data_IF_265362916033
#
_entry.id   IF_265362916033
#
_cell.length_a   1.000
_cell.length_b   1.000
_cell.length_c   1.000
_cell.angle_alpha   90.00
_cell.angle_beta   90.00
_cell.angle_gamma   90.00
#
_symmetry.space_group_name_H-M   'P 1'
#
loop_
_entity.id
_entity.type
_entity.pdbx_description
1 polymer ?
#
# COMPACT_ATOMS: atom_id res chain seq x y z
N UNK A 1 0.42 -6.10 -7.66
CA UNK A 1 1.21 -5.73 -6.13
C UNK A 1 2.78 -5.08 -6.43
N UNK A 2 3.77 -5.62 -7.13
CA UNK A 2 5.07 -4.75 -7.18
C UNK A 2 4.83 -3.88 -7.91
N UNK A 3 4.65 -3.45 -8.90
CA UNK A 3 3.97 -1.75 -9.84
C UNK A 3 3.83 -1.38 -8.87
N UNK A 4 2.41 -1.57 -8.02
CA UNK A 4 1.99 -0.64 -7.40
C UNK A 4 2.89 -0.36 -5.63
N UNK A 5 3.45 -1.04 -5.18
CA UNK A 5 5.01 -0.87 -4.17
C UNK A 5 6.03 0.28 -4.88
N UNK A 6 6.73 -0.05 -6.26
CA UNK A 6 7.10 0.46 -7.08
C UNK A 6 6.97 1.95 -7.26
N UNK A 7 5.68 2.79 -7.54
CA UNK A 7 5.23 3.59 -7.97
C UNK A 7 4.90 4.40 -6.68
N UNK A 8 5.15 3.87 -5.17
CA UNK A 8 4.98 4.44 -4.31
C UNK A 8 6.57 4.88 -3.61
N UNK A 9 7.21 4.32 -4.23
CA UNK A 9 8.65 4.70 -4.19
C UNK A 9 9.33 3.71 -2.81
N UNK A 10 8.35 2.68 -2.47
CA UNK A 10 8.79 1.54 -1.52
C UNK A 10 9.64 0.65 -2.28
N UNK A 11 10.22 0.08 -0.92
CA UNK A 11 11.25 -0.92 -1.10
C UNK A 11 10.74 -2.18 -1.58
N UNK A 12 11.35 -3.12 -2.58
CA UNK A 12 10.19 -3.81 -2.77
C UNK A 12 11.41 -5.37 -2.90
N UNK A 13 10.55 -6.64 -1.66
CA UNK A 13 11.29 -7.19 -1.56
C UNK A 13 10.24 -8.68 -2.15
N UNK A 14 11.11 -9.41 -3.51
CA UNK A 14 10.30 -10.33 -4.11
C UNK A 14 9.91 -11.18 -3.11
N UNK A 15 8.67 -12.17 -3.59
CA UNK A 15 7.98 -13.15 -2.50
C UNK A 15 8.77 -13.98 -2.94
N UNK A 16 8.56 -15.16 -1.23
CA UNK A 16 9.13 -16.55 -1.65
C UNK A 16 8.14 -17.12 -1.55
N UNK A 17 7.91 -18.70 -2.88
CA UNK A 17 7.05 -19.24 -2.83
C UNK A 17 7.45 -20.99 -1.93
N UNK A 18 6.73 -21.26 -1.28
CA UNK A 18 6.83 -22.36 -0.40
C UNK A 18 5.22 -23.15 -0.33
N UNK A 19 5.03 -24.41 -1.72
CA UNK A 19 4.33 -25.43 -1.94
C UNK A 19 2.66 -24.12 -2.51
N UNK A 20 1.92 -24.69 -1.72
CA UNK A 20 0.31 -23.38 -1.81
C UNK A 20 0.69 -22.14 -1.67
N UNK A 21 1.62 -21.46 -1.10
CA UNK A 21 1.95 -20.35 -0.10
C UNK A 21 3.16 -19.29 -0.34
N UNK A 22 2.28 -17.84 -0.95
CA UNK A 22 3.40 -17.03 -1.45
C UNK A 22 3.54 -16.07 -0.21
N UNK A 23 4.90 -15.72 0.29
CA UNK A 23 5.06 -15.25 1.59
C UNK A 23 6.32 -13.43 0.53
N UNK A 24 5.55 -12.95 1.56
CA UNK A 24 6.48 -11.46 1.14
C UNK A 24 6.36 -10.75 2.30
N UNK A 25 7.35 -9.61 2.23
CA UNK A 25 7.28 -9.01 3.58
C UNK A 25 5.66 -8.52 4.11
N UNK A 26 4.97 -7.79 3.44
CA UNK A 26 4.18 -7.02 3.84
C UNK A 26 2.82 -7.84 3.27
N UNK A 27 2.49 -9.20 2.57
CA UNK A 27 1.47 -9.94 2.22
C UNK A 27 1.59 -11.64 2.51
N UNK A 28 0.94 -12.05 2.84
CA UNK A 28 0.84 -13.53 2.42
C UNK A 28 -0.50 -14.23 1.23
N UNK A 29 -0.39 -15.34 0.30
CA UNK A 29 -1.34 -15.53 -0.02
C UNK A 29 -1.19 -17.17 0.21
N UNK A 30 -2.09 -17.71 0.29
CA UNK A 30 -2.09 -19.39 0.78
C UNK A 30 -3.53 -20.18 0.22
N UNK A 31 -3.04 -20.66 -0.41
CA UNK A 31 -4.53 -22.14 -0.88
C UNK A 31 -4.61 -22.81 0.13
N UNK A 32 -5.99 -22.27 0.59
CA UNK A 32 -6.36 -23.21 1.63
C UNK A 32 -7.36 -24.23 1.08
N UNK A 33 -7.74 -24.33 0.22
CA UNK A 33 -8.77 -25.11 -0.37
C UNK A 33 -8.68 -25.74 -1.99
N UNK A 34 -8.66 -26.57 -2.20
CA UNK A 34 -8.33 -26.74 -3.67
C UNK A 34 -10.24 -27.54 -3.92
N UNK A 35 -10.93 -27.39 -4.91
CA UNK A 35 -11.48 -29.07 -5.57
C UNK A 35 -10.99 -30.14 -6.07
N UNK A 36 -11.97 -31.21 -6.63
CA UNK A 36 -11.56 -32.19 -6.25
C UNK A 36 -10.33 -32.48 -7.71
N UNK A 37 -10.44 -31.49 -8.56
CA UNK A 37 -9.58 -31.63 -9.96
C UNK A 37 -8.26 -30.71 -9.78
N UNK A 38 -8.22 -30.35 -8.13
CA UNK A 38 -7.25 -29.64 -8.27
C UNK A 38 -7.25 -28.17 -8.13
N UNK A 39 -8.23 -27.63 -8.89
CA UNK A 39 -8.41 -25.90 -9.07
C UNK A 39 -8.74 -24.94 -7.68
N UNK A 40 -8.35 -23.83 -7.81
CA UNK A 40 -8.31 -23.80 -6.27
C UNK A 40 -9.65 -22.88 -5.80
N UNK A 41 -9.81 -22.95 -4.77
CA UNK A 41 -11.05 -22.50 -4.00
C UNK A 41 -10.91 -21.69 -3.14
N UNK A 42 -10.01 -21.89 -2.50
CA UNK A 42 -10.16 -21.10 -0.85
C UNK A 42 -8.43 -20.23 -0.85
N UNK A 43 -8.37 -19.37 -0.87
CA UNK A 43 -7.40 -18.59 -0.80
C UNK A 43 -7.29 -17.26 0.10
N UNK A 44 -6.75 -17.94 1.29
CA UNK A 44 -6.47 -16.59 2.30
C UNK A 44 -5.41 -15.79 2.21
N UNK A 45 -5.62 -14.31 2.15
CA UNK A 45 -5.15 -13.05 1.96
C UNK A 45 -4.49 -12.70 3.17
N UNK A 46 -3.23 -12.87 3.45
CA UNK A 46 -2.98 -12.07 5.29
C UNK A 46 -2.08 -11.04 4.22
N UNK A 47 -2.71 -9.78 5.15
CA UNK A 47 -1.77 -8.39 5.00
C UNK A 47 -0.92 -7.74 6.45
N UNK A 48 0.17 -7.49 5.79
CA UNK A 48 0.74 -6.99 7.18
C UNK A 48 1.12 -5.56 6.76
N UNK A 49 1.55 -4.23 7.69
CA UNK A 49 1.33 -3.46 8.27
C UNK A 49 0.80 -2.47 7.09
N UNK A 50 -0.42 -3.05 7.09
CA UNK A 50 -1.75 -2.04 6.68
C UNK A 50 -2.32 -1.43 7.24
N UNK A 51 -2.76 0.06 7.38
CA UNK A 51 -3.32 0.29 8.11
C UNK A 51 -4.56 0.42 8.39
N UNK A 52 -5.66 -0.09 9.04
CA UNK A 52 -7.45 -0.70 8.78
C UNK A 52 -7.98 -0.35 9.82
N UNK A 53 -9.19 0.40 9.68
CA UNK A 53 -10.45 0.58 10.87
C UNK A 53 -10.44 -0.66 11.61
N UNK A 54 -10.39 -0.99 12.77
CA UNK A 54 -11.26 -2.23 13.22
C UNK A 54 -12.54 -1.89 14.39
N UNK A 55 -12.71 -0.57 14.72
CA UNK A 55 -13.83 -0.31 15.78
C UNK A 55 -13.97 1.40 15.51
N UNK A 56 -15.02 1.76 15.56
CA UNK A 56 -15.39 3.10 16.09
C UNK A 56 -14.87 3.38 17.17
N UNK A 57 -13.52 4.42 17.12
CA UNK A 57 -13.12 5.30 18.38
C UNK A 57 -14.47 6.13 19.18
N UNK A 58 -14.31 5.96 20.58
CA UNK A 58 -15.30 6.42 21.39
C UNK A 58 -14.31 8.57 21.60
N UNK A 59 -12.74 8.12 20.63
CA UNK A 59 -12.46 9.95 20.56
C UNK A 59 -12.00 10.32 19.28
N UNK A 60 -13.11 10.60 18.33
CA UNK A 60 -12.74 11.81 17.36
C UNK A 60 -11.54 11.86 16.78
N UNK A 61 -11.14 12.41 17.60
CA UNK A 61 -9.13 12.21 17.16
C UNK A 61 -8.49 11.23 17.29
N UNK A 62 -8.54 9.72 17.90
CA UNK A 62 -7.84 8.39 18.05
C UNK A 62 -8.73 7.75 16.77
N UNK A 63 -7.83 7.13 15.98
CA UNK A 63 -8.73 6.38 15.29
C UNK A 63 -8.36 4.55 15.85
N UNK A 64 -9.39 3.85 16.39
CA UNK A 64 -8.79 2.51 16.62
C UNK A 64 -8.44 1.30 15.38
N UNK A 65 -7.21 1.33 15.00
CA UNK A 65 -6.63 0.95 13.75
C UNK A 65 -6.01 -0.71 14.03
N UNK A 66 -5.83 -1.52 13.16
CA UNK A 66 -4.59 -2.56 13.24
C UNK A 66 -4.19 -2.54 11.56
N UNK A 67 -2.88 -2.81 11.90
CA UNK A 67 -1.99 -3.32 11.11
C UNK A 67 -2.12 -4.72 9.83
N UNK A 68 -2.57 -5.38 10.63
CA UNK A 68 -2.89 -7.04 10.36
C UNK A 68 -4.47 -6.97 9.81
N UNK A 69 -4.01 -7.92 9.01
CA UNK A 69 -5.72 -8.11 8.20
C UNK A 69 -5.83 -8.89 6.97
N UNK A 70 -6.58 -9.73 7.68
CA UNK A 70 -7.18 -11.44 6.87
C UNK A 70 -8.05 -11.49 6.34
N UNK A 71 -8.45 -11.96 4.97
CA UNK A 71 -9.10 -12.38 3.85
C UNK A 71 -9.14 -13.56 3.43
N UNK A 72 -10.50 -14.48 3.40
CA UNK A 72 -10.76 -15.35 2.33
C UNK A 72 -11.73 -14.97 1.32
N UNK A 73 -11.14 -15.44 0.42
CA UNK A 73 -11.33 -15.07 -0.74
C UNK A 73 -11.70 -16.42 -1.76
N UNK A 74 -13.07 -16.62 -2.29
CA UNK A 74 -13.77 -18.12 -2.50
C UNK A 74 -13.80 -17.95 -3.61
N UNK A 75 -13.49 -18.73 -4.72
CA UNK A 75 -13.29 -18.46 -5.93
C UNK A 75 -14.33 -19.81 -6.32
N UNK A 76 -15.34 -19.57 -7.46
CA UNK A 76 -16.36 -20.59 -7.86
C UNK A 76 -15.49 -21.59 -8.60
N UNK A 77 -16.17 -22.40 -8.73
CA UNK A 77 -15.27 -23.55 -9.56
C UNK A 77 -15.30 -23.06 -11.35
N UNK A 78 -16.18 -22.37 -11.68
CA UNK A 78 -15.99 -21.56 -13.21
C UNK A 78 -14.98 -20.56 -13.02
N UNK A 79 -14.69 -19.85 -12.23
CA UNK A 79 -13.19 -19.18 -12.51
C UNK A 79 -12.31 -19.66 -13.22
N UNK A 80 -11.66 -18.79 -14.02
CA UNK A 80 -12.61 -16.62 -14.08
C UNK A 80 -13.49 -17.01 -15.03
N UNK A 81 -14.10 -17.37 -15.74
CA UNK A 81 -15.49 -17.45 -16.91
C UNK A 81 -16.54 -16.85 -15.70
N UNK A 82 -16.43 -16.31 -14.32
CA UNK A 82 -17.81 -16.06 -13.94
C UNK A 82 -17.33 -15.74 -12.87
N UNK A 83 -16.55 -14.64 -12.57
CA UNK A 83 -16.43 -13.18 -11.88
C UNK A 83 -17.05 -12.92 -10.65
N UNK A 84 -18.39 -12.43 -11.25
CA UNK A 84 -19.65 -12.31 -10.05
C UNK A 84 -20.00 -13.26 -9.48
N UNK A 85 -19.80 -14.38 -8.99
CA UNK A 85 -19.50 -15.36 -8.13
C UNK A 85 -18.85 -15.32 -7.23
N UNK A 86 -17.73 -14.62 -7.03
CA UNK A 86 -16.66 -14.36 -6.21
C UNK A 86 -16.76 -14.48 -5.29
N UNK A 87 -16.86 -14.63 -3.89
CA UNK A 87 -17.24 -14.16 -2.83
C UNK A 87 -16.10 -14.00 -1.97
N UNK A 88 -16.38 -12.57 -1.02
CA UNK A 88 -15.23 -12.21 0.21
C UNK A 88 -15.18 -12.57 1.59
N UNK A 89 -14.79 -12.76 2.02
CA UNK A 89 -14.96 -12.49 4.05
C UNK A 89 -13.35 -12.05 4.23
N UNK A 90 -14.05 -10.77 5.32
CA UNK A 90 -13.01 -10.55 5.81
C UNK A 90 -13.24 -11.43 7.69
N UNK A 91 -11.96 -12.00 7.46
CA UNK A 91 -11.87 -12.44 8.91
C UNK A 91 -11.08 -11.53 10.18
N UNK A 92 -10.30 -10.60 9.80
CA UNK A 92 -10.10 -9.21 10.79
C UNK A 92 -11.31 -8.26 10.98
N UNK A 93 -12.15 -8.38 11.79
CA UNK A 93 -13.22 -7.08 12.14
C UNK A 93 -13.03 -6.01 11.93
N UNK A 94 -13.08 -5.55 10.97
CA UNK A 94 -12.83 -4.47 9.92
C UNK A 94 -14.29 -3.46 10.36
N UNK A 95 -13.98 -2.02 10.56
CA UNK A 95 -15.16 -1.09 10.70
C UNK A 95 -14.85 -0.08 9.44
N UNK A 96 -15.64 -0.64 7.81
CA UNK A 96 -15.29 -0.50 6.92
C UNK A 96 -17.00 -0.65 6.36
N UNK A 97 -17.15 0.73 5.24
CA UNK A 97 -18.80 0.53 5.04
C UNK A 97 -19.11 -0.48 4.23
N UNK A 98 -18.34 -1.46 3.57
CA UNK A 98 -18.53 -2.37 2.51
C UNK A 98 -18.04 -3.58 3.23
N UNK A 99 -18.06 -4.06 4.71
CA UNK A 99 -17.39 -4.92 5.51
C UNK A 99 -19.06 -5.14 6.11
N UNK A 100 -19.36 -5.85 6.57
CA UNK A 100 -20.36 -6.57 7.95
C UNK A 100 -19.66 -6.67 9.11
N UNK A 101 -20.78 -5.83 9.64
CA UNK A 101 -20.19 -5.84 11.34
C UNK A 101 -20.34 -7.14 11.98
N UNK A 102 -21.31 -7.98 11.17
CA UNK A 102 -21.98 -9.26 11.78
C UNK A 102 -20.75 -10.53 11.77
N UNK A 103 -21.28 -11.62 12.43
CA UNK A 103 -20.62 -12.34 12.71
C UNK A 103 -20.02 -13.56 11.48
N UNK A 104 -20.19 -13.20 10.43
CA UNK A 104 -19.46 -13.55 8.81
C UNK A 104 -19.00 -12.53 7.97
N UNK A 105 -18.52 -12.12 8.58
CA UNK A 105 -17.42 -10.29 7.65
C UNK A 105 -17.63 -10.24 6.40
N UNK A 106 -18.76 -10.24 5.90
CA UNK A 106 -18.89 -10.84 4.63
C UNK A 106 -18.69 -9.09 3.89
N UNK A 107 -17.63 -9.10 2.45
CA UNK A 107 -17.11 -8.03 1.88
C UNK A 107 -18.10 -7.54 0.55
N UNK A 108 -19.31 -6.86 0.91
CA UNK A 108 -19.29 -6.31 -0.41
C UNK A 108 -18.88 -5.79 -1.22
N UNK A 109 -17.21 -6.24 -1.46
CA UNK A 109 -16.11 -5.22 -2.42
C UNK A 109 -16.64 -5.90 -3.79
N UNK A 110 -17.22 -5.19 -4.45
CA UNK A 110 -17.03 -5.84 -6.07
C UNK A 110 -16.00 -5.76 -7.32
N UNK A 111 -15.06 -6.79 -7.29
CA UNK A 111 -14.26 -7.24 -7.98
C UNK A 111 -14.70 -7.59 -9.59
N UNK A 112 -14.74 -7.25 -9.99
CA UNK A 112 -14.98 -7.65 -11.35
C UNK A 112 -13.25 -8.20 -12.45
N UNK A 113 -12.66 -8.54 -11.68
CA UNK A 113 -11.24 -9.14 -11.87
C UNK A 113 -10.32 -10.31 -11.43
N UNK A 114 -9.34 -10.81 -12.58
CA UNK A 114 -8.32 -11.35 -11.69
C UNK A 114 -7.91 -11.56 -10.23
N UNK A 115 -7.49 -12.58 -10.39
CA UNK A 115 -7.20 -12.98 -8.38
C UNK A 115 -6.21 -11.33 -8.01
N UNK A 116 -5.44 -11.02 -9.36
CA UNK A 116 -4.28 -9.67 -9.15
C UNK A 116 -5.00 -8.43 -8.55
N UNK A 117 -6.12 -8.65 -9.25
CA UNK A 117 -6.83 -7.30 -9.42
C UNK A 117 -7.74 -7.27 -7.96
N UNK A 118 -8.17 -8.22 -7.28
CA UNK A 118 -9.07 -8.38 -6.32
C UNK A 118 -7.89 -8.29 -4.82
N UNK A 119 -6.53 -8.55 -4.93
CA UNK A 119 -5.68 -8.81 -3.74
C UNK A 119 -5.28 -6.72 -3.63
N UNK A 120 -5.68 -5.90 -5.04
CA UNK A 120 -5.33 -4.90 -4.77
C UNK A 120 -5.91 -3.55 -4.44
N UNK A 121 -7.46 -4.53 -5.04
CA UNK A 121 -8.42 -3.78 -4.60
C UNK A 121 -8.88 -3.66 -2.85
N UNK A 122 -8.64 -5.04 -2.52
CA UNK A 122 -9.01 -5.03 -0.71
C UNK A 122 -8.13 -4.20 -0.41
N UNK A 123 -6.28 -3.66 -0.87
CA UNK A 123 -5.80 -3.27 -0.23
C UNK A 123 -6.84 -1.52 -0.19
N UNK A 124 -6.83 -1.35 -1.66
CA UNK A 124 -7.71 0.54 -1.49
C UNK A 124 -9.05 0.07 -0.41
N UNK A 125 -9.70 -0.79 -0.08
CA UNK A 125 -10.72 -0.17 0.76
C UNK A 125 -10.36 -0.61 1.82
N UNK A 126 -9.15 -1.12 2.49
CA UNK A 126 -8.83 -1.16 4.11
C UNK A 126 -8.38 0.19 4.16
N UNK A 127 -7.67 0.91 3.04
CA UNK A 127 -7.24 2.24 2.71
C UNK A 127 -7.99 3.34 2.99
N UNK A 128 -9.60 2.97 2.81
CA UNK A 128 -10.51 3.82 2.95
C UNK A 128 -10.44 4.82 1.72
N UNK A 129 -10.15 4.36 0.16
CA UNK A 129 -10.15 4.97 -0.59
C UNK A 129 -11.57 5.42 -1.39
N UNK A 130 -11.80 6.72 -1.45
CA UNK A 130 -13.42 7.52 -1.46
C UNK A 130 -13.60 6.69 -3.10
N UNK A 131 -12.27 6.72 -3.84
CA UNK A 131 -13.25 6.13 -5.75
C UNK A 131 -13.61 4.83 -5.18
N UNK A 132 -13.35 3.89 -4.80
CA UNK A 132 -13.52 2.63 -4.17
C UNK A 132 -14.62 1.96 -3.20
N UNK A 133 -14.71 3.27 -2.37
CA UNK A 133 -15.92 3.23 -1.24
C UNK A 133 -17.23 4.29 -1.49
N UNK A 134 -17.61 4.51 -2.43
CA UNK A 134 -18.21 4.98 -3.56
C UNK A 134 -20.21 5.06 -3.10
N UNK A 135 -20.73 6.01 -2.75
CA UNK A 135 -22.57 4.97 -2.89
C UNK A 135 -22.77 5.84 -4.49
N UNK A 136 -23.50 4.66 -4.87
CA UNK A 136 -24.25 5.07 -6.48
C UNK A 136 -24.49 6.64 -6.42
N UNK A 137 -24.07 7.85 -7.08
CA UNK A 137 -24.90 8.88 -7.48
C UNK A 137 -25.79 8.99 -7.45
N UNK A 138 -26.69 8.10 -7.75
CA UNK A 138 -27.96 8.81 -8.00
C UNK A 138 -28.97 8.15 -6.82
N UNK A 139 -28.46 7.58 -5.75
CA UNK A 139 -29.26 6.92 -4.42
C UNK A 139 -28.31 6.79 -3.56
N UNK A 140 -28.38 7.94 -2.85
CA UNK A 140 -27.13 8.60 -1.83
C UNK A 140 -27.96 7.87 -0.53
N UNK A 141 -28.97 7.26 -0.57
CA UNK A 141 -29.94 6.81 0.69
C UNK A 141 -29.77 4.96 0.43
N UNK A 142 -29.55 4.89 -1.00
CA UNK A 142 -29.79 3.21 -1.15
C UNK A 142 -29.38 2.24 -1.59
N UNK A 143 -28.04 2.62 -1.41
CA UNK A 143 -26.56 1.52 -1.20
C UNK A 143 -25.62 2.07 0.27
N UNK A 144 -25.65 1.46 1.56
CA UNK A 144 -25.08 2.13 2.56
C UNK A 144 -24.05 1.14 2.36
N UNK A 145 -23.80 0.45 2.01
CA UNK A 145 -23.16 -1.17 1.81
C UNK A 145 -23.53 -1.85 2.96
N UNK A 146 -23.21 -3.17 3.43
CA UNK A 146 -23.31 -3.83 4.98
C UNK A 146 -23.21 -3.10 6.07
N UNK A 147 -22.37 -2.01 5.85
CA UNK A 147 -22.37 -1.06 7.34
C UNK A 147 -22.73 0.42 7.28
N UNK A 148 -23.72 0.42 7.31
CA UNK A 148 -24.48 1.97 7.24
C UNK A 148 -23.51 2.90 8.36
N UNK A 149 -23.24 2.45 9.34
CA UNK A 149 -23.02 3.57 10.69
C UNK A 149 -21.43 4.15 9.97
N UNK A 150 -20.45 2.97 9.41
CA UNK A 150 -19.54 3.29 9.36
C UNK A 150 -19.61 3.85 7.59
N UNK A 151 -20.21 3.75 6.64
CA UNK A 151 -20.77 4.41 5.75
C UNK A 151 -20.73 6.48 5.92
N UNK A 152 -22.25 6.54 7.31
CA UNK A 152 -22.32 7.70 7.22
C UNK A 152 -21.10 8.39 7.70
N UNK A 153 -20.11 8.33 9.01
CA UNK A 153 -19.10 8.12 9.15
C UNK A 153 -18.28 8.57 8.13
N UNK A 154 -18.05 8.03 7.11
CA UNK A 154 -16.75 8.12 6.18
C UNK A 154 -17.07 9.06 5.16
N UNK A 155 -18.57 9.24 4.94
CA UNK A 155 -19.16 10.32 4.26
C UNK A 155 -18.67 11.95 5.17
N UNK A 156 -18.68 11.54 5.90
CA UNK A 156 -18.51 13.40 6.59
C UNK A 156 -16.85 13.83 6.30
N UNK A 157 -15.98 12.55 6.19
CA UNK A 157 -14.40 13.26 5.65
C UNK A 157 -13.82 11.87 5.13
N UNK A 158 -14.68 11.81 3.97
CA UNK A 158 -14.29 10.64 3.47
C UNK A 158 -12.08 10.80 2.27
N UNK A 159 -11.93 12.22 1.98
CA UNK A 159 -10.48 11.93 1.60
C UNK A 159 -9.64 12.36 2.60
N UNK A 160 -10.09 13.41 3.78
CA UNK A 160 -8.71 13.09 4.68
C UNK A 160 -8.26 11.60 5.61
N UNK A 161 -10.02 10.88 5.88
CA UNK A 161 -9.68 9.79 5.91
C UNK A 161 -8.60 8.72 5.34
N UNK A 162 -8.54 8.94 3.97
CA UNK A 162 -7.97 8.34 2.78
C UNK A 162 -6.71 8.87 2.71
N UNK A 163 -6.35 10.16 3.11
CA UNK A 163 -5.01 10.91 3.54
C UNK A 163 -4.64 10.23 4.54
N UNK A 164 -4.90 10.33 5.97
CA UNK A 164 -4.37 9.88 6.75
C UNK A 164 -4.02 8.78 7.03
N UNK A 165 -4.61 7.51 6.24
CA UNK A 165 -4.45 6.15 6.16
C UNK A 165 -3.06 5.48 5.12
N UNK A 166 -2.98 6.45 4.31
CA UNK A 166 -1.57 6.49 3.45
C UNK A 166 -0.62 7.36 3.87
N UNK A 167 -0.91 8.46 4.69
CA UNK A 167 0.43 8.71 5.69
C UNK A 167 1.00 7.79 6.81
N UNK A 168 0.00 7.34 7.57
CA UNK A 168 0.57 5.89 8.16
C UNK A 168 0.59 4.93 7.91
N UNK A 169 0.38 4.18 6.82
CA UNK A 169 1.41 3.32 5.56
C UNK A 169 2.27 3.68 5.22
N UNK A 170 2.40 5.24 4.06
CA UNK A 170 3.68 5.76 3.87
C UNK A 170 4.53 5.62 5.38
N UNK A 171 4.62 5.56 6.36
CA UNK A 171 5.24 5.40 7.89
C UNK A 171 5.74 4.25 8.59
N UNK A 172 4.58 3.05 7.89
CA UNK A 172 5.68 1.76 8.22
C UNK A 172 6.23 1.10 6.47
N UNK A 173 6.57 2.10 5.83
CA UNK A 173 7.20 1.29 4.49
C UNK A 173 8.80 2.13 4.21
N UNK A 174 9.79 1.04 4.48
CA UNK A 174 11.01 1.72 4.15
C UNK A 174 11.24 2.14 2.47
N UNK A 175 11.23 3.89 2.32
CA UNK A 175 11.64 4.31 1.03
C UNK A 175 13.05 3.94 0.74
N UNK A 176 12.69 3.56 -1.38
CA UNK A 176 14.57 3.17 -1.74
C UNK A 176 14.69 4.63 -1.55
N UNK A 177 16.13 4.37 -1.44
CA UNK A 177 17.11 5.18 -1.23
C UNK A 177 17.57 6.04 -2.77
N UNK A 178 17.53 6.99 -3.01
CA UNK A 178 18.74 7.49 -4.03
C UNK A 178 19.41 6.79 -4.76
N UNK A 179 20.41 6.32 -3.87
CA UNK A 179 21.25 5.62 -4.01
C UNK A 179 21.17 3.98 -4.96
N UNK A 180 19.94 3.68 -4.37
CA UNK A 180 19.27 2.74 -4.91
C UNK A 180 18.39 2.58 -5.96
N UNK A 181 18.19 3.93 -6.09
CA UNK A 181 16.80 4.39 -7.86
C UNK A 181 17.97 4.81 -9.05
N UNK A 182 19.24 4.36 -8.74
CA UNK A 182 19.93 4.64 -10.34
C UNK A 182 19.96 6.32 -10.15
N UNK A 183 20.31 7.32 -9.37
CA UNK A 183 20.30 8.80 -9.23
C UNK A 183 21.55 8.99 -9.89
N UNK A 184 21.47 9.57 -10.96
CA UNK A 184 22.91 10.24 -11.40
C UNK A 184 23.71 10.84 -10.86
N UNK A 185 24.77 10.80 -10.29
CA UNK A 185 25.93 11.67 -9.64
C UNK A 185 26.52 12.65 -10.33
N UNK A 186 25.84 13.75 -10.39
CA UNK A 186 27.26 14.62 -10.87
C UNK A 186 28.22 15.48 -10.14
N UNK A 187 29.30 14.86 -10.09
CA UNK A 187 29.84 15.58 -9.46
C UNK A 187 30.68 16.85 -10.75
N UNK A 188 30.46 17.55 -9.91
CA UNK A 188 31.31 18.91 -10.60
C UNK A 188 32.22 19.79 -9.69
N UNK A 189 33.58 20.14 -10.13
CA UNK A 189 33.92 21.16 -9.76
C UNK A 189 34.29 22.53 -10.57
N UNK A 190 33.82 23.78 -9.48
CA UNK A 190 33.36 24.62 -9.75
C UNK A 190 33.63 25.27 -11.14
N UNK A 191 32.45 25.90 -11.93
CA UNK A 191 31.92 26.81 -12.40
C UNK A 191 30.42 26.97 -12.60
N UNK A 192 29.99 28.28 -12.73
CA UNK A 192 28.60 28.17 -12.83
C UNK A 192 28.20 27.97 -14.59
N UNK A 193 27.06 27.22 -15.04
CA UNK A 193 26.11 26.79 -16.10
C UNK A 193 25.11 26.67 -15.56
N UNK A 194 24.29 27.39 -15.95
CA UNK A 194 22.77 27.34 -15.96
C UNK A 194 22.75 26.37 -16.92
N UNK A 195 22.23 24.96 -16.35
CA UNK A 195 21.44 23.75 -17.73
C UNK A 195 20.13 24.16 -17.51
N UNK A 196 19.91 24.71 -18.80
CA UNK A 196 18.49 24.97 -18.86
C UNK A 196 17.84 22.99 -19.85
N UNK A 197 17.09 22.51 -18.89
CA UNK A 197 16.71 21.60 -19.56
C UNK A 197 15.29 21.71 -19.79
N UNK A 198 15.19 21.44 -21.25
CA UNK A 198 14.11 21.11 -22.27
C UNK A 198 13.96 19.63 -21.46
N UNK A 199 13.38 19.33 -20.56
CA UNK A 199 12.10 18.31 -19.97
C UNK A 199 11.92 17.87 -18.37
N UNK A 200 10.91 17.47 -18.86
CA UNK A 200 10.22 17.47 -17.42
C UNK A 200 10.01 16.69 -16.62
N UNK A 201 10.82 17.17 -15.30
CA UNK A 201 10.52 16.12 -13.70
C UNK A 201 12.38 16.08 -13.25
N UNK A 202 13.04 16.62 -13.44
CA UNK A 202 14.52 15.99 -12.77
C UNK A 202 14.60 17.30 -12.05
N UNK A 203 14.87 17.17 -10.55
CA UNK A 203 15.21 18.01 -9.38
C UNK A 203 16.92 17.65 -9.33
N UNK A 204 17.33 18.92 -9.71
CA UNK A 204 19.02 18.65 -9.24
C UNK A 204 19.54 19.18 -8.14
N UNK A 205 20.03 18.73 -6.91
CA UNK A 205 20.72 19.50 -5.94
C UNK A 205 21.73 19.29 -6.10
N UNK A 206 22.50 20.91 -5.97
CA UNK A 206 23.79 20.53 -5.98
C UNK A 206 24.02 20.99 -4.83
N UNK A 207 25.94 20.06 -4.47
CA UNK A 207 26.39 20.09 -3.05
C UNK A 207 27.75 20.14 -2.85
N UNK A 208 27.91 21.80 -2.77
CA UNK A 208 29.58 21.80 -2.91
C UNK A 208 30.28 21.12 -1.88
N UNK A 209 31.57 20.83 -2.50
CA UNK A 209 32.90 19.84 -1.66
C UNK A 209 33.80 20.78 -0.76
N UNK A 210 33.28 20.64 0.38
CA UNK A 210 34.85 21.53 1.20
C UNK A 210 35.98 20.81 1.13
N UNK A 211 36.94 21.45 0.01
CA UNK A 211 38.14 21.18 -0.35
C UNK A 211 39.10 21.37 1.29
N UNK A 212 39.64 20.51 1.71
CA UNK A 212 40.50 20.47 2.64
C UNK A 212 42.12 21.31 2.45
N UNK A 213 42.21 22.29 3.20
CA UNK A 213 43.80 23.01 2.43
C UNK A 213 44.62 22.03 3.53
N UNK A 214 45.70 21.35 2.34
CA UNK A 214 46.82 21.24 2.85
C UNK A 214 47.37 22.11 2.42
N UNK A 215 48.28 23.02 2.94
CA UNK A 215 50.07 22.97 3.08
C UNK A 215 50.29 24.02 4.03
N UNK A 216 51.53 23.37 4.21
CA UNK A 216 52.46 23.96 4.62
C UNK A 216 53.94 23.35 5.15
N UNK A 217 55.06 22.83 4.57
CA UNK A 217 56.21 22.34 5.08
C UNK A 217 57.11 23.56 5.59
N UNK A 218 57.67 23.45 7.06
CA UNK A 218 59.18 24.22 7.20
C UNK A 218 59.24 22.87 7.99
N UNK A 219 60.61 22.07 7.62
CA UNK A 219 62.00 22.60 7.72
C UNK A 219 62.79 22.96 8.45
N UNK A 220 63.48 21.93 9.18
CA UNK A 220 64.58 22.14 10.18
C UNK A 220 65.73 22.12 9.44
N UNK A 221 66.84 23.13 9.80
CA UNK A 221 68.08 23.18 10.07
C UNK A 221 68.28 23.66 11.45
N UNK A 222 69.36 23.05 11.97
CA UNK A 222 69.58 23.77 13.90
C UNK A 222 71.22 24.54 13.37
N UNK A 223 71.32 25.19 14.90
CA UNK A 223 72.84 25.48 14.98
C UNK A 223 72.67 27.03 15.49
N UNK A 224 73.03 28.02 16.30
CA UNK A 224 73.25 27.34 17.60
C UNK A 224 72.94 27.44 19.01
#
# INVERSE_FOLDING_TARGET
>A
MEDFFKKKGWKWTPHKQSGDKWVQEDYTVEIKGKYNDGAYRDILFTMRRTPGLVGQSANRKQLNMSNDHKFSIFLPREYPANLSNIKMRAITRLWHPRISTGSYGEACITVNGEVDRILIDILYHILMDPKRIRPPKLFPKEDSGTNTIAMRWFEKDADNTHKLMLTKWDGLHEKVSIKDSGGIRIIGTEKEEKVDTEDKGTTVKIIPRDEKEEEKKKGGVRII
#
